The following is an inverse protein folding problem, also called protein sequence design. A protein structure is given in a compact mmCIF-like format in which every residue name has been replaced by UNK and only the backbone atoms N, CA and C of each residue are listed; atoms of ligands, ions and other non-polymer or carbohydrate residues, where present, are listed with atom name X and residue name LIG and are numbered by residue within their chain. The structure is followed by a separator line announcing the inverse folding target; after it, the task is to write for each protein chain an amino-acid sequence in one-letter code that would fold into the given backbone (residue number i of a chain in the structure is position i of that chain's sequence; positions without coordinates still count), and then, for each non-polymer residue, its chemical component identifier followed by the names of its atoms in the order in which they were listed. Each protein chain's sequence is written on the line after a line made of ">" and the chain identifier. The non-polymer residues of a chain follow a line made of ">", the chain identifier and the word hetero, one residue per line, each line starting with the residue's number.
data_IF_951656839324
#
_entry.id   IF_951656839324
#
_cell.length_a   1.000
_cell.length_b   1.000
_cell.length_c   1.000
_cell.angle_alpha   90.00
_cell.angle_beta   90.00
_cell.angle_gamma   90.00
#
_symmetry.space_group_name_H-M   'P 1'
#
loop_
_entity.id
_entity.type
_entity.pdbx_description
1 polymer ?
#
# COMPACT_ATOMS: atom_id res chain seq x y z
N UNK A 1 13.87 12.95 -24.42
CA UNK A 1 12.79 14.14 -25.44
C UNK A 1 11.80 14.34 -25.04
N UNK A 2 11.90 15.47 -24.95
CA UNK A 2 10.64 16.62 -24.22
C UNK A 2 9.24 16.96 -25.45
N UNK A 3 8.51 17.21 -24.46
CA UNK A 3 7.19 17.74 -25.00
C UNK A 3 5.65 16.75 -24.85
N UNK A 4 5.16 16.72 -24.25
CA UNK A 4 3.65 18.33 -24.04
C UNK A 4 2.98 17.55 -24.97
N UNK A 5 1.58 17.40 -24.57
CA UNK A 5 0.26 17.71 -25.51
C UNK A 5 -1.07 16.88 -24.55
N UNK A 6 -1.36 18.32 -23.73
CA UNK A 6 -2.34 19.15 -24.48
C UNK A 6 -3.92 18.34 -24.95
N UNK A 7 -4.55 18.56 -23.85
CA UNK A 7 -6.12 19.14 -23.75
C UNK A 7 -6.35 19.17 -25.36
N UNK A 8 -7.32 18.23 -26.33
CA UNK A 8 -7.96 18.36 -27.12
C UNK A 8 -9.41 18.93 -26.97
N UNK A 9 -10.22 19.79 -26.99
CA UNK A 9 -11.68 19.86 -27.29
C UNK A 9 -12.17 19.18 -28.23
N UNK A 10 -12.92 18.30 -26.97
CA UNK A 10 -13.97 17.75 -28.61
C UNK A 10 -15.01 18.69 -28.79
N UNK A 11 -14.89 19.11 -29.63
CA UNK A 11 -15.27 20.14 -30.84
C UNK A 11 -15.93 19.41 -32.17
N UNK A 12 -16.86 18.91 -32.34
CA UNK A 12 -17.47 18.39 -33.22
C UNK A 12 -18.88 18.10 -32.91
N UNK A 13 -20.04 18.32 -33.76
CA UNK A 13 -20.39 18.92 -35.06
C UNK A 13 -21.11 18.56 -35.36
N UNK A 14 -22.41 19.62 -35.18
CA UNK A 14 -23.76 19.80 -35.64
C UNK A 14 -23.61 21.20 -36.69
N UNK A 15 -23.11 21.04 -37.86
CA UNK A 15 -23.03 22.03 -38.74
C UNK A 15 -24.17 21.66 -39.97
N UNK A 16 -24.92 22.66 -40.12
CA UNK A 16 -25.94 22.44 -41.58
C UNK A 16 -26.99 22.26 -41.64
N UNK A 17 -28.31 23.69 -41.80
CA UNK A 17 -29.03 23.31 -42.58
C UNK A 17 -29.28 25.41 -42.71
N UNK A 18 -28.01 25.27 -44.13
CA UNK A 18 -27.70 26.45 -44.45
C UNK A 18 -28.50 26.56 -46.09
N UNK A 19 -29.88 26.80 -45.96
CA UNK A 19 -30.52 27.64 -47.57
C UNK A 19 -30.15 29.31 -47.42
N UNK A 20 -29.47 29.59 -48.26
CA UNK A 20 -29.51 30.90 -48.96
C UNK A 20 -30.35 32.10 -48.86
N UNK A 21 -30.19 33.22 -48.22
CA UNK A 21 -30.10 34.26 -48.87
C UNK A 21 -29.57 35.30 -48.12
N UNK A 22 -28.33 36.08 -48.74
CA UNK A 22 -27.76 37.55 -48.43
C UNK A 22 -28.61 38.07 -47.95
N UNK A 23 -28.61 38.55 -47.02
CA UNK A 23 -29.13 39.99 -46.43
C UNK A 23 -28.14 40.88 -45.59
N UNK A 24 -27.86 41.76 -46.10
CA UNK A 24 -26.94 42.69 -45.67
C UNK A 24 -27.71 42.94 -43.78
N UNK A 25 -26.37 42.27 -42.90
CA UNK A 25 -27.18 42.86 -41.76
C UNK A 25 -27.13 44.19 -40.81
N UNK A 26 -28.61 44.55 -41.08
CA UNK A 26 -29.41 45.19 -40.37
C UNK A 26 -29.56 44.50 -39.20
N UNK A 27 -28.97 45.20 -37.91
CA UNK A 27 -29.28 44.57 -36.55
C UNK A 27 -30.97 44.79 -36.31
N UNK A 28 -31.41 43.64 -36.84
CA UNK A 28 -32.68 43.40 -36.55
C UNK A 28 -33.11 44.05 -35.25
N UNK A 29 -33.56 44.58 -34.78
CA UNK A 29 -34.07 44.62 -33.25
C UNK A 29 -34.75 43.30 -33.13
N UNK A 30 -33.77 42.75 -32.01
CA UNK A 30 -34.02 41.36 -31.38
C UNK A 30 -35.43 41.63 -30.92
N UNK A 31 -36.10 42.69 -30.24
CA UNK A 31 -37.16 42.26 -29.68
C UNK A 31 -38.56 42.78 -30.32
N UNK A 32 -38.39 42.53 -31.64
CA UNK A 32 -39.64 42.52 -32.85
C UNK A 32 -39.50 40.81 -33.35
N UNK A 33 -39.04 40.60 -32.72
CA UNK A 33 -38.34 39.01 -33.20
C UNK A 33 -39.61 37.87 -32.23
N UNK A 34 -40.76 38.34 -32.40
CA UNK A 34 -42.01 37.49 -31.66
C UNK A 34 -41.86 36.17 -32.05
N UNK A 35 -41.50 35.93 -33.05
CA UNK A 35 -41.52 33.90 -33.45
C UNK A 35 -40.28 33.36 -32.68
N UNK A 36 -39.34 34.26 -32.52
CA UNK A 36 -38.00 33.38 -31.70
C UNK A 36 -38.35 33.59 -30.67
N UNK A 37 -38.64 34.54 -29.38
CA UNK A 37 -38.90 34.68 -28.51
C UNK A 37 -40.54 33.41 -28.06
N UNK A 38 -41.35 33.50 -28.99
CA UNK A 38 -42.06 32.36 -28.31
C UNK A 38 -41.59 30.71 -28.98
N UNK A 39 -40.87 30.84 -29.68
CA UNK A 39 -40.04 29.64 -29.81
C UNK A 39 -39.03 28.82 -28.47
N UNK A 40 -38.34 29.77 -28.12
CA UNK A 40 -37.77 29.72 -27.18
C UNK A 40 -38.18 29.48 -25.67
N UNK A 41 -39.59 30.61 -25.15
CA UNK A 41 -40.68 30.39 -24.71
C UNK A 41 -40.87 28.72 -24.52
N UNK A 42 -41.50 28.22 -25.76
CA UNK A 42 -42.08 27.14 -25.82
C UNK A 42 -41.37 26.01 -25.37
N UNK A 43 -40.00 26.27 -25.75
CA UNK A 43 -38.77 24.92 -25.55
C UNK A 43 -38.80 25.31 -23.70
N UNK A 44 -38.17 26.27 -22.98
CA UNK A 44 -38.61 26.42 -21.99
C UNK A 44 -39.40 25.83 -21.30
N UNK A 45 -40.70 25.85 -21.68
CA UNK A 45 -42.21 25.16 -21.04
C UNK A 45 -42.00 23.82 -21.34
N UNK A 46 -42.30 23.54 -22.47
CA UNK A 46 -42.14 21.86 -22.75
C UNK A 46 -41.06 21.39 -22.21
N UNK A 47 -39.69 21.77 -21.50
CA UNK A 47 -38.72 20.84 -20.94
C UNK A 47 -38.34 21.66 -19.57
N UNK A 48 -39.39 22.47 -18.50
CA UNK A 48 -39.21 22.94 -17.91
C UNK A 48 -39.47 21.80 -16.97
N UNK A 49 -40.23 20.67 -17.12
CA UNK A 49 -41.18 20.17 -15.55
C UNK A 49 -40.25 18.67 -16.24
N UNK A 50 -39.39 18.48 -16.76
CA UNK A 50 -38.90 16.89 -17.61
C UNK A 50 -37.37 17.26 -16.75
N UNK A 51 -37.82 16.51 -15.54
CA UNK A 51 -36.64 15.99 -14.85
C UNK A 51 -35.80 14.95 -15.52
N UNK A 52 -35.37 15.27 -16.51
CA UNK A 52 -33.97 14.01 -17.79
C UNK A 52 -32.99 14.87 -17.44
N UNK A 53 -31.67 14.43 -17.82
CA UNK A 53 -30.65 15.41 -18.08
C UNK A 53 -30.88 16.43 -19.00
N UNK A 54 -31.23 15.84 -20.34
CA UNK A 54 -31.26 16.52 -21.48
C UNK A 54 -32.63 17.68 -21.31
N UNK A 55 -33.53 16.90 -20.72
CA UNK A 55 -34.36 18.69 -20.54
C UNK A 55 -34.18 19.33 -19.60
N UNK A 56 -32.96 19.61 -18.63
CA UNK A 56 -32.45 20.48 -17.10
C UNK A 56 -31.52 21.33 -18.53
N UNK A 57 -31.32 20.32 -19.47
CA UNK A 57 -30.17 21.35 -20.73
C UNK A 57 -30.58 21.94 -21.53
N UNK A 58 -31.67 21.39 -22.21
CA UNK A 58 -32.36 22.43 -22.75
C UNK A 58 -33.36 23.73 -22.38
N UNK A 59 -33.61 23.28 -20.86
CA UNK A 59 -34.29 24.43 -20.64
C UNK A 59 -33.43 25.44 -20.06
N UNK A 60 -32.11 25.12 -19.71
CA UNK A 60 -30.85 26.47 -19.11
C UNK A 60 -30.50 26.96 -20.84
N UNK A 61 -30.20 26.25 -21.36
CA UNK A 61 -29.79 26.71 -22.90
C UNK A 61 -30.35 27.54 -23.44
N UNK A 62 -31.81 27.37 -23.77
CA UNK A 62 -32.79 27.81 -24.05
C UNK A 62 -32.75 29.35 -23.28
N UNK A 63 -33.17 29.05 -22.05
CA UNK A 63 -33.13 30.18 -21.27
C UNK A 63 -32.57 31.41 -21.18
N UNK A 64 -31.18 30.61 -21.24
CA UNK A 64 -30.02 31.86 -21.58
C UNK A 64 -29.90 32.56 -22.29
N UNK A 65 -30.30 31.74 -23.40
CA UNK A 65 -30.33 32.57 -24.88
C UNK A 65 -31.58 33.30 -24.92
N UNK A 66 -32.90 33.00 -24.17
CA UNK A 66 -34.28 34.20 -24.23
C UNK A 66 -33.55 35.53 -23.24
N UNK A 67 -33.12 35.12 -22.11
CA UNK A 67 -32.10 36.41 -21.13
C UNK A 67 -31.63 36.72 -22.19
N UNK A 68 -30.43 36.46 -22.96
CA UNK A 68 -29.27 37.02 -23.57
C UNK A 68 -30.22 38.23 -24.48
N UNK A 69 -31.12 37.23 -25.62
CA UNK A 69 -31.40 37.84 -26.46
C UNK A 69 -32.74 38.91 -26.27
N UNK A 70 -33.77 38.62 -25.45
CA UNK A 70 -35.14 39.56 -25.08
C UNK A 70 -34.90 39.67 -23.36
N UNK A 71 -34.10 39.04 -22.66
CA UNK A 71 -34.53 39.95 -21.41
C UNK A 71 -34.06 40.99 -20.85
N UNK A 72 -34.05 42.07 -21.95
CA UNK A 72 -33.99 43.43 -22.16
C UNK A 72 -35.01 44.06 -22.89
N UNK A 73 -35.70 43.38 -23.73
CA UNK A 73 -36.83 44.11 -24.44
C UNK A 73 -38.05 44.74 -23.42
N UNK A 74 -38.12 45.70 -24.40
CA UNK A 74 -39.24 47.21 -23.97
C UNK A 74 -40.24 46.74 -24.76
N UNK A 75 -41.83 47.49 -24.06
CA UNK A 75 -42.61 48.00 -24.89
C UNK A 75 -42.48 49.23 -25.09
N UNK A 76 -43.60 49.54 -26.21
CA UNK A 76 -43.68 51.26 -26.69
C UNK A 76 -43.71 51.96 -25.28
N UNK A 77 -44.29 52.03 -24.45
CA UNK A 77 -44.12 52.39 -22.93
C UNK A 77 -43.03 52.58 -22.14
N UNK A 78 -41.93 51.94 -22.22
CA UNK A 78 -40.78 51.74 -21.73
C UNK A 78 -40.65 50.14 -20.93
N UNK A 79 -41.76 49.69 -20.49
CA UNK A 79 -41.79 48.38 -19.43
C UNK A 79 -41.20 47.15 -20.29
N UNK A 80 -40.64 46.38 -19.19
CA UNK A 80 -40.02 44.84 -19.70
C UNK A 80 -40.80 44.23 -20.77
N UNK A 81 -40.89 43.52 -21.63
CA UNK A 81 -42.13 42.98 -22.43
C UNK A 81 -41.64 41.09 -21.19
N UNK A 82 -42.57 40.96 -20.99
CA UNK A 82 -42.78 39.53 -20.23
C UNK A 82 -41.92 39.55 -18.57
N UNK A 83 -41.76 40.69 -18.42
CA UNK A 83 -41.47 40.99 -17.15
C UNK A 83 -41.48 39.69 -15.65
N UNK A 84 -42.41 39.30 -15.38
CA UNK A 84 -42.37 37.97 -14.71
C UNK A 84 -41.95 36.68 -15.20
N UNK A 85 -41.86 36.45 -16.41
CA UNK A 85 -41.32 35.22 -17.39
C UNK A 85 -39.65 35.54 -16.89
N UNK A 86 -39.21 36.98 -17.54
CA UNK A 86 -37.66 37.12 -17.24
C UNK A 86 -37.08 37.23 -15.69
N UNK A 87 -37.95 37.95 -14.35
CA UNK A 87 -37.51 37.18 -13.13
C UNK A 87 -37.79 35.82 -13.04
N UNK A 88 -38.45 35.06 -13.43
CA UNK A 88 -38.57 33.71 -12.89
C UNK A 88 -37.65 32.85 -13.82
N UNK A 89 -37.52 33.33 -15.10
CA UNK A 89 -36.04 32.97 -15.78
C UNK A 89 -34.45 32.99 -15.18
N UNK A 90 -34.15 34.28 -14.38
CA UNK A 90 -33.01 34.62 -13.59
C UNK A 90 -33.06 33.80 -13.06
N UNK A 91 -33.93 33.86 -11.93
CA UNK A 91 -34.26 32.73 -10.58
C UNK A 91 -33.72 31.40 -10.58
N UNK A 92 -35.01 31.07 -12.35
CA UNK A 92 -34.73 29.55 -12.42
C UNK A 92 -33.29 28.59 -13.56
N UNK A 93 -33.17 29.53 -14.15
CA UNK A 93 -31.67 28.69 -14.90
C UNK A 93 -30.57 28.42 -14.08
N UNK A 94 -30.29 29.12 -12.95
CA UNK A 94 -28.80 28.55 -12.20
C UNK A 94 -29.37 27.56 -11.42
N UNK A 95 -30.83 27.06 -11.27
CA UNK A 95 -31.22 25.59 -10.69
C UNK A 95 -31.39 25.01 -11.62
N UNK A 96 -31.67 24.91 -12.74
CA UNK A 96 -31.52 24.18 -13.97
C UNK A 96 -29.99 23.83 -14.40
N UNK A 97 -29.27 24.75 -14.80
CA UNK A 97 -27.75 24.42 -14.22
C UNK A 97 -27.15 23.42 -13.44
N UNK A 98 -27.34 24.00 -11.90
CA UNK A 98 -27.26 23.22 -10.77
C UNK A 98 -27.88 21.70 -11.12
N UNK A 99 -28.78 21.68 -11.45
CA UNK A 99 -29.47 20.02 -11.74
C UNK A 99 -29.04 19.45 -12.62
N UNK A 100 -28.57 19.75 -13.79
CA UNK A 100 -28.28 19.27 -15.03
C UNK A 100 -26.23 18.99 -14.81
N UNK A 101 -25.43 19.77 -14.25
CA UNK A 101 -24.66 19.32 -13.80
C UNK A 101 -24.27 18.45 -12.89
N UNK A 102 -25.15 18.46 -11.63
CA UNK A 102 -25.22 17.09 -10.77
C UNK A 102 -25.60 15.68 -11.43
N UNK A 103 -26.68 15.76 -12.10
CA UNK A 103 -26.49 14.60 -12.73
C UNK A 103 -26.11 14.19 -14.39
N UNK A 104 -24.83 15.09 -14.98
CA UNK A 104 -23.25 15.08 -15.68
C UNK A 104 -22.55 13.79 -14.58
N UNK A 105 -22.42 14.77 -13.16
CA UNK A 105 -21.70 14.09 -12.47
C UNK A 105 -21.45 13.12 -11.74
N UNK A 106 -22.73 12.55 -11.83
CA UNK A 106 -23.75 11.32 -11.04
C UNK A 106 -23.22 10.07 -12.70
N UNK A 107 -23.62 10.46 -13.52
CA UNK A 107 -23.38 9.51 -14.56
C UNK A 107 -22.69 9.14 -14.98
N UNK A 108 -21.07 10.19 -14.69
CA UNK A 108 -19.57 9.67 -15.40
C UNK A 108 -19.68 9.05 -13.43
N UNK A 109 -20.21 9.14 -12.29
CA UNK A 109 -19.56 8.57 -10.92
C UNK A 109 -20.27 6.99 -11.09
N UNK A 110 -21.22 6.61 -12.04
CA UNK A 110 -21.89 5.19 -11.90
C UNK A 110 -21.14 4.67 -12.91
N UNK A 111 -20.96 5.29 -14.17
CA UNK A 111 -19.92 4.78 -15.20
C UNK A 111 -18.67 4.08 -14.32
N UNK A 112 -17.65 5.05 -13.98
CA UNK A 112 -16.95 4.75 -13.18
C UNK A 112 -16.56 3.40 -11.95
N UNK A 113 -17.78 3.75 -10.87
CA UNK A 113 -18.27 2.51 -10.31
C UNK A 113 -18.44 1.37 -10.93
N UNK A 114 -19.23 1.18 -11.68
CA UNK A 114 -19.46 0.13 -12.61
C UNK A 114 -17.71 -0.53 -13.25
N UNK A 115 -17.02 0.74 -13.77
CA UNK A 115 -15.78 0.02 -14.29
C UNK A 115 -14.75 -0.39 -13.04
N UNK A 116 -14.86 0.01 -12.41
CA UNK A 116 -14.34 0.17 -11.19
C UNK A 116 -14.58 -1.92 -10.72
N UNK A 117 -15.69 -2.31 -10.39
CA UNK A 117 -16.23 -3.12 -9.55
C UNK A 117 -16.66 -4.65 -11.18
N UNK A 118 -16.38 -3.97 -12.13
CA UNK A 118 -16.58 -4.99 -13.24
C UNK A 118 -15.22 -5.25 -13.44
N UNK A 119 -13.85 -4.32 -13.03
CA UNK A 119 -12.51 -4.40 -12.96
C UNK A 119 -11.93 -5.23 -11.51
N UNK A 120 -12.93 -5.35 -10.50
CA UNK A 120 -12.27 -6.14 -9.34
C UNK A 120 -12.77 -7.71 -9.73
N UNK A 121 -13.81 -7.81 -10.61
CA UNK A 121 -14.36 -9.24 -10.73
C UNK A 121 -13.71 -9.65 -11.98
N UNK A 122 -13.18 -9.21 -12.68
CA UNK A 122 -12.20 -9.54 -13.67
C UNK A 122 -10.86 -9.77 -13.21
N UNK A 123 -10.55 -9.24 -12.74
CA UNK A 123 -8.81 -8.41 -12.29
C UNK A 123 -8.20 -7.81 -12.84
N UNK A 124 -8.93 -6.86 -13.52
CA UNK A 124 -8.59 -5.90 -14.78
C UNK A 124 -8.25 -4.97 -13.46
N UNK A 125 -6.49 -4.69 -12.96
CA UNK A 125 -6.15 -4.18 -12.00
C UNK A 125 -6.00 -2.79 -12.95
N UNK A 126 -5.76 -2.21 -13.92
CA UNK A 126 -5.22 -1.21 -14.38
C UNK A 126 -7.26 -0.47 -14.62
N UNK A 127 -8.06 -1.06 -14.65
CA UNK A 127 -9.62 -0.61 -14.63
C UNK A 127 -9.47 -0.12 -13.37
N UNK A 128 -9.69 -1.03 -12.33
CA UNK A 128 -9.35 -0.65 -11.31
C UNK A 128 -9.00 0.49 -10.83
N UNK A 129 -7.24 0.39 -10.74
CA UNK A 129 -6.44 1.71 -10.65
C UNK A 129 -7.47 3.20 -11.05
N UNK A 130 -7.32 2.77 -12.13
CA UNK A 130 -7.71 4.24 -13.47
C UNK A 130 -8.94 4.15 -12.77
N UNK A 131 -10.66 3.92 -12.69
CA UNK A 131 -11.75 4.56 -12.15
C UNK A 131 -12.19 4.76 -10.75
N UNK A 132 -10.82 4.25 -9.73
CA UNK A 132 -10.67 4.04 -7.74
C UNK A 132 -10.73 4.86 -7.88
N UNK A 133 -9.26 6.24 -8.63
CA UNK A 133 -7.79 7.52 -8.85
C UNK A 133 -9.58 8.16 -8.51
N UNK A 134 -10.25 8.39 -10.11
CA UNK A 134 -11.19 9.25 -10.40
C UNK A 134 -12.33 9.39 -9.45
N UNK A 135 -12.81 8.05 -8.84
CA UNK A 135 -14.13 8.31 -7.90
C UNK A 135 -13.09 9.07 -6.51
N UNK A 136 -12.28 9.02 -6.08
CA UNK A 136 -11.66 9.00 -5.23
C UNK A 136 -11.23 10.80 -4.79
N UNK A 137 -11.24 11.37 -6.62
CA UNK A 137 -10.56 12.78 -6.39
C UNK A 137 -11.94 13.32 -6.93
N UNK A 138 -13.41 13.18 -7.31
CA UNK A 138 -14.60 13.76 -7.08
C UNK A 138 -15.19 13.60 -6.34
N UNK A 139 -15.34 12.74 -4.86
CA UNK A 139 -15.74 12.87 -3.55
C UNK A 139 -15.24 11.78 -2.79
N UNK A 140 -13.56 12.11 -2.02
CA UNK A 140 -12.90 11.54 -1.23
C UNK A 140 -13.82 10.73 0.01
N UNK A 141 -14.97 11.41 0.30
CA UNK A 141 -15.34 10.37 1.31
C UNK A 141 -16.50 9.62 1.01
N UNK A 142 -17.09 10.17 -0.22
CA UNK A 142 -18.15 8.79 -0.90
C UNK A 142 -17.84 7.81 -0.74
N UNK A 143 -16.29 7.68 -1.41
CA UNK A 143 -15.44 6.97 -2.33
C UNK A 143 -14.28 6.20 -1.83
N UNK A 144 -14.22 6.77 -0.37
CA UNK A 144 -13.46 5.85 0.58
C UNK A 144 -12.87 4.52 0.68
N UNK A 145 -13.46 3.66 0.47
CA UNK A 145 -13.67 2.26 0.75
C UNK A 145 -13.10 2.24 -0.83
N UNK A 146 -12.96 2.51 -2.07
CA UNK A 146 -12.09 2.43 -3.09
C UNK A 146 -10.17 2.60 -2.44
N UNK A 147 -9.97 3.26 -2.02
CA UNK A 147 -8.63 3.72 -1.13
C UNK A 147 -7.83 1.91 -0.84
N UNK A 148 -8.38 1.32 0.00
CA UNK A 148 -8.38 0.20 0.72
C UNK A 148 -8.10 -0.76 0.14
N UNK A 149 -9.22 -0.78 -0.85
CA UNK A 149 -9.21 -1.81 -2.58
C UNK A 149 -7.55 -1.22 -3.14
N UNK A 150 -7.32 -0.30 -3.24
CA UNK A 150 -6.05 -0.06 -4.05
C UNK A 150 -4.93 -0.22 -3.27
N UNK A 151 -5.30 -0.15 -2.05
CA UNK A 151 -3.99 -0.06 -1.24
C UNK A 151 -3.80 -2.11 -0.66
N UNK A 152 -4.92 -2.83 -1.31
CA UNK A 152 -4.52 -4.04 -1.03
C UNK A 152 -4.11 -5.27 -2.85
N UNK A 153 -4.37 -4.58 -3.78
CA UNK A 153 -4.21 -5.18 -4.73
C UNK A 153 -2.49 -5.63 -4.94
N UNK A 154 -1.87 -4.73 -4.86
CA UNK A 154 -0.40 -5.11 -5.10
C UNK A 154 0.33 -6.24 -4.38
N UNK A 155 -0.04 -6.22 -2.93
CA UNK A 155 0.15 -7.60 -2.32
C UNK A 155 -0.18 -9.14 -2.94
N UNK A 156 -1.39 -9.30 -2.95
CA UNK A 156 -1.62 -10.36 -3.99
C UNK A 156 -0.58 -10.84 -5.42
N UNK A 157 -0.66 -9.94 -6.12
CA UNK A 157 0.07 -10.05 -6.70
C UNK A 157 1.67 -9.77 -7.14
N UNK A 158 1.94 -9.64 -6.06
CA UNK A 158 3.75 -9.87 -5.92
C UNK A 158 3.86 -10.48 -5.38
N UNK A 159 2.44 -11.41 -4.39
CA UNK A 159 2.73 -12.94 -3.96
C UNK A 159 2.77 -13.72 -5.34
N UNK A 160 2.54 -13.74 -6.53
CA UNK A 160 1.94 -14.99 -7.37
C UNK A 160 3.39 -14.75 -8.13
N UNK A 161 3.55 -16.44 -8.26
CA UNK A 161 4.89 -16.70 -9.26
C UNK A 161 4.64 -17.01 -10.88
N UNK A 162 5.04 -16.60 -11.24
CA UNK A 162 5.77 -15.17 -11.91
C UNK A 162 5.15 -14.11 -10.68
N UNK A 163 6.21 -13.32 -9.85
CA UNK A 163 5.51 -12.30 -9.90
C UNK A 163 5.28 -11.12 -10.39
N UNK A 164 4.00 -10.00 -9.87
CA UNK A 164 3.32 -9.35 -10.68
C UNK A 164 4.06 -8.21 -9.49
N UNK A 165 4.17 -6.82 -10.18
CA UNK A 165 4.62 -5.78 -9.96
C UNK A 165 4.05 -4.47 -10.38
N UNK A 166 3.42 -4.31 -11.28
CA UNK A 166 2.85 -3.66 -11.85
C UNK A 166 2.38 -2.11 -11.32
N UNK A 167 1.67 -3.08 -10.10
CA UNK A 167 0.78 -1.78 -9.58
C UNK A 167 1.24 -1.85 -7.79
N UNK A 168 2.51 -2.28 -7.95
CA UNK A 168 2.87 -1.91 -6.69
C UNK A 168 3.02 -0.30 -5.79
N UNK A 169 3.93 0.38 -6.29
CA UNK A 169 4.02 1.86 -6.31
C UNK A 169 2.23 2.95 -5.94
N UNK A 170 1.54 2.13 -6.65
CA UNK A 170 0.23 2.42 -6.85
C UNK A 170 -0.56 2.20 -4.99
N UNK A 171 -0.45 0.87 -4.85
CA UNK A 171 -0.81 0.09 -4.13
C UNK A 171 0.44 0.51 -2.63
N UNK A 172 1.36 0.95 -2.42
CA UNK A 172 2.16 1.39 -1.43
C UNK A 172 1.78 3.16 -0.99
N UNK A 173 1.28 3.58 -2.39
CA UNK A 173 0.55 5.34 -1.52
C UNK A 173 -0.57 4.80 -1.26
N UNK A 174 -1.51 4.12 -1.90
CA UNK A 174 -3.07 3.86 -1.12
C UNK A 174 -3.17 3.03 0.19
N UNK A 175 -1.89 2.16 0.31
CA UNK A 175 -2.26 1.75 1.38
C UNK A 175 -1.64 2.28 2.83
N UNK A 176 -0.92 3.29 2.53
CA UNK A 176 -0.13 4.49 3.33
C UNK A 176 -1.25 5.56 3.93
N UNK A 177 -2.34 5.59 2.64
CA UNK A 177 -3.22 6.80 2.81
C UNK A 177 -4.04 5.85 3.55
N UNK A 178 -4.41 4.74 3.56
CA UNK A 178 -5.81 4.73 4.12
C UNK A 178 -5.12 3.94 5.91
N UNK A 179 -4.22 3.68 6.28
CA UNK A 179 -3.32 3.88 7.55
C UNK A 179 -3.84 5.21 8.24
N UNK A 180 -3.22 6.27 7.22
CA UNK A 180 -3.04 7.12 7.73
C UNK A 180 -4.68 7.90 8.33
N UNK A 181 -5.34 7.49 7.38
CA UNK A 181 -7.42 8.12 7.48
C UNK A 181 -7.79 7.22 8.50
N UNK A 182 -7.65 5.57 8.18
CA UNK A 182 -7.94 4.96 9.94
C UNK A 182 -7.46 5.61 11.14
N UNK A 183 -6.17 5.86 11.23
CA UNK A 183 -5.88 6.35 12.33
C UNK A 183 -6.34 7.91 12.82
N UNK A 184 -6.27 8.35 12.19
CA UNK A 184 -7.38 9.89 11.71
C UNK A 184 -8.90 9.71 12.41
N UNK A 185 -9.42 8.47 12.46
CA UNK A 185 -10.65 8.61 12.31
C UNK A 185 -11.69 8.72 11.70
N UNK A 186 -11.56 8.62 10.08
CA UNK A 186 -12.24 8.48 8.90
C UNK A 186 -13.02 7.66 8.83
N UNK A 187 -14.21 7.92 8.47
CA UNK A 187 -15.24 6.52 8.05
C UNK A 187 -15.10 6.12 6.61
N UNK A 188 -14.96 4.64 6.65
CA UNK A 188 -15.15 3.57 5.99
C UNK A 188 -16.21 2.90 5.71
N UNK A 189 -17.17 3.06 5.09
CA UNK A 189 -18.51 2.44 4.53
C UNK A 189 -18.90 2.04 3.21
N UNK A 190 -18.49 0.29 3.12
CA UNK A 190 -17.49 -0.50 3.82
C UNK A 190 -16.33 -0.11 4.07
N UNK A 191 -15.38 -1.10 4.98
CA UNK A 191 -14.08 -1.11 5.40
C UNK A 191 -13.67 -1.73 3.87
N UNK A 192 -13.69 -1.37 2.69
CA UNK A 192 -12.95 -2.10 1.41
C UNK A 192 -14.45 -2.23 0.70
N UNK A 193 -14.09 -3.61 -0.22
CA UNK A 193 -14.51 -4.07 -0.72
C UNK A 193 -14.25 -5.66 -1.54
N UNK A 194 -15.10 -6.13 -1.37
CA UNK A 194 -14.44 -7.45 -1.69
C UNK A 194 -14.10 -8.03 -3.25
N UNK A 195 -12.75 -8.77 -3.16
CA UNK A 195 -12.46 -9.43 -2.37
C UNK A 195 -11.34 -8.86 -0.68
N UNK A 196 -11.23 -7.33 -1.03
CA UNK A 196 -10.77 -6.50 0.31
C UNK A 196 -11.21 -5.59 1.03
N UNK A 197 -12.49 -6.85 1.44
CA UNK A 197 -13.13 -6.27 2.36
C UNK A 197 -12.77 -6.65 3.95
N UNK A 198 -12.70 -5.44 4.95
CA UNK A 198 -12.19 -5.99 6.17
C UNK A 198 -13.24 -6.16 7.15
N UNK A 199 -13.08 -6.91 8.09
CA UNK A 199 -14.37 -6.71 9.14
C UNK A 199 -13.99 -5.47 10.09
N UNK A 200 -12.81 -5.02 10.41
CA UNK A 200 -12.78 -3.80 11.59
C UNK A 200 -11.45 -3.38 11.36
N UNK A 201 -11.24 -2.01 12.17
CA UNK A 201 -10.36 -1.29 11.67
C UNK A 201 -8.81 -2.18 11.89
N UNK A 202 -8.87 -2.61 12.89
CA UNK A 202 -7.63 -3.70 13.46
C UNK A 202 -7.08 -4.69 11.93
N UNK A 203 -8.20 -5.43 11.58
CA UNK A 203 -7.87 -6.22 10.65
C UNK A 203 -8.07 -5.31 9.28
N UNK A 204 -7.99 -4.74 9.09
CA UNK A 204 -7.72 -3.75 7.84
C UNK A 204 -6.55 -3.21 8.20
N UNK A 205 -5.88 -2.36 9.58
CA UNK A 205 -4.53 -1.66 9.73
C UNK A 205 -3.44 -3.31 9.74
N UNK A 206 -3.69 -3.85 10.13
CA UNK A 206 -3.07 -5.15 9.70
C UNK A 206 -2.80 -6.01 8.36
N UNK A 207 -4.01 -6.01 7.97
CA UNK A 207 -3.13 -5.80 6.05
C UNK A 207 -2.85 -5.17 4.97
N UNK A 208 -3.27 -3.63 6.27
CA UNK A 208 -2.29 -2.85 5.10
C UNK A 208 -0.68 -2.69 5.19
N UNK A 209 -0.67 -2.80 6.62
CA UNK A 209 0.90 -2.93 6.95
C UNK A 209 1.61 -3.71 6.87
N UNK A 210 0.72 -4.97 6.98
CA UNK A 210 1.51 -6.57 5.77
C UNK A 210 1.40 -6.30 4.58
N UNK A 211 0.72 -5.78 3.45
CA UNK A 211 0.63 -5.00 2.00
C UNK A 211 2.34 -4.89 1.69
N UNK A 212 2.22 -3.51 2.79
CA UNK A 212 3.43 -2.55 2.86
C UNK A 212 4.45 -3.40 3.12
N UNK A 213 4.72 -3.93 4.34
CA UNK A 213 5.58 -4.48 4.63
C UNK A 213 6.82 -5.76 4.09
N UNK A 214 5.53 -6.19 2.95
CA UNK A 214 6.04 -7.14 2.10
C UNK A 214 6.31 -6.95 1.17
N UNK A 215 5.64 -5.88 0.10
CA UNK A 215 6.14 -5.49 -0.98
C UNK A 215 7.48 -4.42 -0.79
N UNK A 216 7.66 -3.78 -0.28
CA UNK A 216 8.86 -3.22 0.38
C UNK A 216 10.14 -4.66 0.49
N UNK A 217 9.94 -5.48 1.41
CA UNK A 217 10.62 -6.23 1.33
C UNK A 217 11.48 -7.38 0.60
N UNK A 218 10.08 -7.13 -0.64
CA UNK A 218 10.21 -8.73 -1.43
C UNK A 218 10.50 -7.88 -2.94
N UNK A 219 9.24 -6.82 -3.28
CA UNK A 219 10.18 -6.14 -4.61
C UNK A 219 10.88 -5.10 -4.43
N UNK A 220 10.60 -4.01 -3.75
CA UNK A 220 11.54 -2.99 -3.73
C UNK A 220 12.57 -3.60 -2.97
N UNK A 221 13.21 -4.38 -2.36
CA UNK A 221 14.81 -4.75 -1.87
C UNK A 221 14.78 -4.06 -0.66
N UNK A 222 13.76 -3.38 0.20
CA UNK A 222 14.24 -2.61 1.09
C UNK A 222 13.22 -2.88 2.16
N UNK A 223 13.60 -3.82 3.09
CA UNK A 223 13.25 -4.85 3.76
C UNK A 223 13.68 -4.48 5.29
N UNK A 224 14.57 -3.00 5.52
CA UNK A 224 14.87 -2.33 6.69
C UNK A 224 13.66 -1.36 6.58
N UNK A 225 12.79 -0.53 5.96
CA UNK A 225 11.68 -0.30 5.81
C UNK A 225 10.43 -1.03 6.24
N UNK A 226 10.76 -2.33 5.53
CA UNK A 226 9.45 -3.39 5.40
C UNK A 226 9.54 -3.76 6.87
N UNK A 227 10.10 -4.44 7.28
CA UNK A 227 10.69 -4.91 8.93
C UNK A 227 9.26 -4.23 9.77
N UNK A 228 9.69 -2.53 9.94
CA UNK A 228 8.68 -1.93 10.48
C UNK A 228 7.36 -2.02 10.22
N UNK A 229 6.93 -1.94 9.33
CA UNK A 229 5.54 -2.52 8.78
C UNK A 229 4.93 -4.43 8.87
N UNK A 230 6.01 -5.25 8.73
CA UNK A 230 5.53 -6.57 9.32
C UNK A 230 5.28 -6.60 10.68
N UNK A 231 6.21 -6.11 11.23
CA UNK A 231 6.13 -5.93 13.24
C UNK A 231 5.02 -5.01 13.42
N UNK A 232 4.40 -4.64 12.58
CA UNK A 232 3.36 -3.56 12.93
C UNK A 232 1.49 -4.76 12.45
N UNK A 233 1.81 -5.07 11.76
CA UNK A 233 0.97 -6.48 11.00
C UNK A 233 1.45 -7.67 11.92
N UNK A 234 2.34 -8.20 12.60
CA UNK A 234 2.59 -9.30 13.69
C UNK A 234 1.81 -8.37 15.04
N UNK A 235 1.41 -7.20 15.13
CA UNK A 235 1.21 -6.94 16.70
C UNK A 235 -0.21 -6.83 16.46
N UNK A 236 -0.98 -6.29 15.40
CA UNK A 236 -2.37 -6.67 15.05
C UNK A 236 -3.30 -6.78 16.14
N UNK A 237 -4.47 -7.21 15.93
CA UNK A 237 -5.77 -7.91 16.67
C UNK A 237 -6.29 -7.94 15.47
N UNK A 238 -6.04 -8.64 13.96
CA UNK A 238 -5.82 -9.16 12.94
C UNK A 238 -5.51 -10.12 12.30
N UNK A 239 -5.79 -11.12 11.67
CA UNK A 239 -5.43 -12.50 11.25
C UNK A 239 -4.05 -12.41 10.68
N UNK A 240 -3.38 -11.71 10.56
CA UNK A 240 -1.96 -10.70 10.26
C UNK A 240 -1.35 -11.45 10.85
N UNK A 241 -1.53 -11.53 12.41
CA UNK A 241 -0.63 -11.89 13.43
C UNK A 241 -0.42 -13.03 13.65
N UNK A 242 -1.74 -14.30 12.71
CA UNK A 242 -1.40 -15.42 12.68
C UNK A 242 -0.77 -16.39 11.21
N UNK A 243 -0.28 -15.11 10.42
CA UNK A 243 0.19 -15.44 9.39
C UNK A 243 1.84 -15.90 9.37
N UNK A 244 2.17 -17.34 9.23
CA UNK A 244 3.76 -17.66 8.93
C UNK A 244 4.44 -16.41 8.61
N UNK A 245 4.09 -16.47 7.10
CA UNK A 245 5.22 -15.21 6.50
C UNK A 245 5.15 -14.16 7.12
N UNK A 246 4.62 -13.61 7.69
CA UNK A 246 4.50 -11.90 8.55
C UNK A 246 5.95 -12.40 9.33
N UNK A 247 6.23 -13.61 10.07
CA UNK A 247 7.20 -13.99 10.99
C UNK A 247 8.44 -14.31 10.54
N UNK A 248 8.49 -14.51 9.22
CA UNK A 248 9.52 -15.20 8.11
C UNK A 248 9.68 -14.32 7.70
N UNK A 249 9.52 -13.40 6.87
CA UNK A 249 9.45 -12.15 6.52
C UNK A 249 10.24 -11.14 7.33
N UNK A 250 10.06 -11.00 8.55
CA UNK A 250 11.10 -10.36 9.83
C UNK A 250 12.22 -11.54 10.24
N UNK A 251 12.04 -12.22 10.71
CA UNK A 251 13.82 -13.40 10.15
C UNK A 251 14.48 -13.15 9.08
N UNK A 252 14.00 -12.87 7.62
CA UNK A 252 14.51 -12.84 6.41
C UNK A 252 15.49 -10.92 6.37
N UNK A 253 15.36 -10.50 7.11
CA UNK A 253 15.52 -8.98 7.53
C UNK A 253 16.39 -9.45 8.58
N UNK A 254 16.55 -9.68 9.20
CA UNK A 254 17.47 -10.16 10.36
C UNK A 254 18.37 -11.18 10.00
N UNK A 255 18.36 -12.18 9.29
CA UNK A 255 19.67 -12.85 8.40
C UNK A 255 20.59 -11.75 7.78
N UNK A 256 19.83 -11.00 6.80
CA UNK A 256 20.23 -10.14 6.03
C UNK A 256 21.33 -8.93 6.93
N UNK A 257 21.02 -8.93 7.82
CA UNK A 257 21.53 -7.92 9.00
C UNK A 257 22.77 -8.27 9.41
N UNK A 258 22.43 -9.75 10.06
CA UNK A 258 23.24 -10.83 10.38
C UNK A 258 24.70 -11.33 9.88
N UNK A 259 24.21 -11.57 7.89
CA UNK A 259 25.86 -11.65 7.63
C UNK A 259 26.19 -10.41 7.13
N UNK A 260 25.36 -9.72 7.30
CA UNK A 260 26.49 -7.92 6.97
C UNK A 260 28.01 -7.84 8.26
N UNK A 261 26.85 -8.44 9.59
CA UNK A 261 27.62 -8.46 10.93
C UNK A 261 28.75 -10.02 10.73
N UNK A 262 28.56 -10.66 9.83
CA UNK A 262 29.43 -11.63 10.02
C UNK A 262 30.84 -11.54 8.31
N UNK A 263 30.06 -11.09 7.77
CA UNK A 263 31.26 -10.28 6.81
C UNK A 263 32.67 -9.11 7.28
N UNK A 264 31.77 -8.36 8.38
CA UNK A 264 32.36 -7.19 9.25
C UNK A 264 33.20 -8.21 9.98
N UNK A 265 32.83 -9.34 11.02
CA UNK A 265 33.83 -10.11 12.01
C UNK A 265 34.78 -10.92 10.90
N UNK A 266 34.46 -11.53 9.99
CA UNK A 266 35.38 -11.97 9.59
C UNK A 266 36.41 -11.38 8.78
N UNK A 267 36.15 -9.98 7.95
CA UNK A 267 37.35 -8.91 8.15
C UNK A 267 38.37 -8.45 9.10
N UNK A 268 37.62 -8.18 10.05
CA UNK A 268 38.52 -8.22 11.62
C UNK A 268 39.18 -9.81 11.87
N UNK A 269 38.84 -10.34 12.00
CA UNK A 269 39.59 -11.80 11.91
C UNK A 269 40.65 -12.04 11.29
N UNK A 270 40.55 -11.37 9.98
CA UNK A 270 41.85 -11.91 8.90
C UNK A 270 42.93 -10.52 8.77
N UNK A 271 42.23 -8.96 9.15
CA UNK A 271 42.88 -8.23 9.93
C UNK A 271 44.21 -8.19 11.35
N UNK A 272 43.74 -9.60 12.03
CA UNK A 272 44.81 -9.73 12.66
C UNK A 272 46.30 -10.03 12.61
N UNK A 273 47.49 -9.31 12.91
CA UNK A 273 48.41 -9.57 12.67
C UNK A 273 49.00 -10.34 14.14
N UNK A 274 50.08 -11.52 13.60
CA UNK A 274 50.20 -12.63 14.62
C UNK A 274 51.92 -11.72 15.58
N UNK A 275 51.99 -11.01 14.58
CA UNK A 275 53.32 -10.18 15.00
C UNK A 275 53.56 -8.80 15.39
N UNK A 276 51.62 -8.37 15.55
CA UNK A 276 51.45 -7.47 16.40
C UNK A 276 51.94 -7.58 17.97
N UNK A 277 52.34 -6.02 18.37
CA UNK A 277 52.40 -6.11 20.18
C UNK A 277 51.11 -6.75 21.07
N UNK A 278 51.47 -7.20 22.12
CA UNK A 278 50.19 -7.72 23.02
C UNK A 278 49.22 -7.39 23.12
N UNK A 279 49.54 -5.75 23.57
CA UNK A 279 48.15 -4.89 23.90
C UNK A 279 47.22 -4.73 22.65
N UNK A 280 47.92 -4.41 21.50
CA UNK A 280 47.16 -4.93 20.27
C UNK A 280 46.40 -5.67 19.98
N UNK A 281 46.83 -7.53 19.95
CA UNK A 281 46.19 -8.30 19.75
C UNK A 281 45.16 -8.50 21.08
N UNK A 282 45.44 -7.83 21.97
CA UNK A 282 44.07 -8.04 23.17
C UNK A 282 42.79 -6.72 23.37
N UNK A 283 43.61 -5.96 22.78
CA UNK A 283 42.68 -5.00 22.07
C UNK A 283 41.84 -5.32 20.77
N UNK A 284 42.23 -6.33 19.31
CA UNK A 284 41.60 -6.83 18.82
C UNK A 284 41.00 -8.23 18.70
N UNK A 285 41.14 -8.74 19.77
CA UNK A 285 40.88 -9.74 20.26
C UNK A 285 39.16 -9.28 21.07
N UNK A 286 39.40 -8.33 22.25
CA UNK A 286 37.91 -7.65 22.30
C UNK A 286 37.19 -7.12 21.82
N UNK A 287 37.49 -6.51 20.22
CA UNK A 287 36.68 -5.86 19.16
C UNK A 287 36.32 -7.10 18.65
N UNK A 288 36.87 -8.26 18.16
CA UNK A 288 36.07 -9.45 17.10
C UNK A 288 35.01 -10.22 18.44
N UNK A 289 35.13 -10.46 19.73
CA UNK A 289 34.44 -10.44 20.63
C UNK A 289 33.27 -9.78 20.86
N UNK A 290 33.10 -8.33 21.24
CA UNK A 290 32.13 -7.17 20.59
C UNK A 290 31.52 -7.79 19.43
N UNK A 291 31.73 -7.56 18.25
CA UNK A 291 31.29 -7.86 17.02
C UNK A 291 30.38 -9.27 16.68
N UNK A 292 31.23 -10.48 17.67
CA UNK A 292 30.67 -11.99 17.68
C UNK A 292 29.72 -11.49 18.58
N UNK A 293 29.37 -10.90 19.12
CA UNK A 293 28.49 -10.86 20.32
C UNK A 293 27.00 -9.80 19.68
N UNK A 294 27.41 -9.14 18.52
CA UNK A 294 26.43 -8.74 17.74
C UNK A 294 25.76 -9.29 16.80
N UNK A 295 26.75 -10.33 15.98
CA UNK A 295 26.26 -11.63 15.24
C UNK A 295 25.08 -12.38 16.37
N UNK A 296 25.68 -12.86 16.99
CA UNK A 296 25.28 -13.66 18.15
C UNK A 296 23.16 -12.70 18.44
N UNK A 297 23.43 -11.95 19.20
CA UNK A 297 22.13 -10.84 19.36
C UNK A 297 21.67 -10.83 18.24
N UNK A 298 21.65 -10.10 16.70
CA UNK A 298 20.90 -10.53 15.32
C UNK A 298 20.29 -12.00 15.47
N UNK A 299 21.67 -13.19 15.39
CA UNK A 299 20.81 -14.43 15.18
C UNK A 299 19.86 -14.92 16.22
N UNK A 300 19.56 -14.12 17.39
CA UNK A 300 18.46 -14.62 18.24
C UNK A 300 17.40 -13.86 17.87
N UNK A 301 17.56 -12.65 17.37
CA UNK A 301 16.28 -11.92 16.97
C UNK A 301 15.60 -12.93 15.58
N UNK A 302 16.63 -13.46 14.38
CA UNK A 302 15.99 -13.77 13.18
C UNK A 302 15.72 -15.05 13.92
N UNK A 303 16.52 -16.16 14.75
CA UNK A 303 15.27 -17.32 15.52
C UNK A 303 14.28 -17.45 15.97
N UNK A 304 14.48 -16.19 16.93
CA UNK A 304 12.78 -15.31 17.84
C UNK A 304 11.30 -15.44 16.93
N UNK A 305 12.08 -14.68 15.54
CA UNK A 305 11.19 -14.40 14.21
C UNK A 305 10.51 -15.99 13.55
N UNK A 306 11.74 -16.59 13.40
CA UNK A 306 11.67 -17.98 13.11
C UNK A 306 10.28 -19.11 13.44
N UNK A 307 11.11 -18.94 15.21
CA UNK A 307 10.10 -19.92 15.78
C UNK A 307 8.44 -19.44 16.18
N UNK A 308 8.22 -17.97 15.73
CA UNK A 308 6.89 -18.10 15.74
C UNK A 308 6.31 -18.50 14.80
N UNK A 309 7.27 -17.73 12.92
CA UNK A 309 6.81 -18.63 12.25
C UNK A 309 6.59 -20.02 12.07
N UNK A 310 7.61 -21.04 12.47
CA UNK A 310 7.88 -22.85 12.60
C UNK A 310 6.07 -22.70 13.75
N UNK A 311 6.05 -22.29 14.52
CA UNK A 311 4.42 -22.67 15.63
C UNK A 311 3.39 -22.78 14.97
N UNK A 312 3.21 -21.44 14.05
CA UNK A 312 2.24 -21.07 13.56
C UNK A 312 1.97 -21.95 12.41
N UNK A 313 3.36 -22.19 11.43
CA UNK A 313 2.69 -22.88 9.92
C UNK A 313 2.67 -24.41 10.38
N UNK A 314 2.78 -24.83 11.60
CA UNK A 314 2.95 -26.21 12.22
C UNK A 314 1.23 -26.46 12.40
N UNK A 315 0.68 -25.47 12.65
CA UNK A 315 -1.09 -25.99 12.49
C UNK A 315 -1.63 -26.26 11.75
N UNK A 316 -1.29 -26.51 10.77
CA UNK A 316 -1.68 -26.76 9.36
C UNK A 316 -0.79 -27.25 8.65
N UNK A 317 -1.19 -28.71 8.41
CA UNK A 317 -0.79 -29.88 7.61
C UNK A 317 -0.18 -29.49 6.25
N UNK A 318 -1.22 -28.55 5.41
CA UNK A 318 -0.93 -28.12 4.21
C UNK A 318 0.24 -27.74 3.72
N UNK A 319 0.82 -26.70 5.14
CA UNK A 319 2.26 -26.11 5.02
C UNK A 319 3.52 -26.79 5.43
N UNK A 320 2.84 -28.41 5.45
CA UNK A 320 4.28 -29.10 5.62
C UNK A 320 5.67 -29.37 5.02
N UNK A 321 5.30 -28.83 3.75
CA UNK A 321 7.00 -28.60 3.04
C UNK A 321 7.41 -27.04 3.64
N UNK A 322 6.49 -26.49 3.86
CA UNK A 322 6.66 -24.85 4.14
C UNK A 322 7.19 -24.53 5.07
N UNK A 323 7.09 -25.16 6.50
CA UNK A 323 7.38 -25.48 7.60
C UNK A 323 8.48 -26.53 7.98
N UNK A 324 8.69 -27.75 6.98
CA UNK A 324 10.07 -28.18 6.91
C UNK A 324 11.26 -26.94 6.69
N UNK A 325 10.56 -26.20 4.94
CA UNK A 325 12.20 -25.27 4.44
C UNK A 325 12.17 -24.49 5.83
N UNK A 326 11.26 -23.38 6.44
CA UNK A 326 11.43 -22.35 7.61
C UNK A 326 12.29 -23.07 8.62
N UNK A 327 11.77 -23.93 9.08
CA UNK A 327 12.31 -24.84 10.35
C UNK A 327 14.22 -25.57 10.11
N UNK A 328 14.50 -25.50 8.86
CA UNK A 328 15.97 -25.74 8.06
C UNK A 328 16.37 -24.55 8.38
N UNK A 329 16.04 -23.15 7.52
CA UNK A 329 16.57 -22.10 8.06
C UNK A 329 17.03 -21.73 9.61
N UNK A 330 16.00 -22.21 10.17
CA UNK A 330 16.19 -21.71 11.36
C UNK A 330 17.22 -22.70 12.50
N UNK A 331 17.14 -24.01 11.92
CA UNK A 331 18.62 -24.91 12.15
C UNK A 331 19.64 -24.24 11.92
N UNK A 332 19.51 -23.20 10.78
CA UNK A 332 21.33 -23.02 10.36
C UNK A 332 21.82 -22.05 10.84
N UNK A 333 21.07 -20.94 11.30
CA UNK A 333 21.11 -19.82 12.30
C UNK A 333 21.38 -19.93 13.61
N UNK A 334 20.96 -21.32 14.07
CA UNK A 334 20.96 -22.03 15.36
C UNK A 334 22.39 -22.39 15.55
N UNK A 335 23.10 -22.83 14.34
CA UNK A 335 24.34 -23.74 14.50
C UNK A 335 25.39 -22.22 14.02
N UNK A 336 24.59 -21.30 13.74
CA UNK A 336 25.83 -19.91 13.33
C UNK A 336 26.01 -19.76 14.82
N UNK A 337 24.72 -19.36 15.73
CA UNK A 337 24.73 -18.76 16.57
C UNK A 337 25.12 -19.60 18.07
N UNK A 338 25.09 -20.90 17.76
CA UNK A 338 25.70 -22.28 19.19
C UNK A 338 26.67 -22.77 18.43
N UNK A 339 27.22 -23.22 17.33
CA UNK A 339 28.21 -24.04 17.19
C UNK A 339 27.78 -25.26 17.16
N UNK A 340 26.80 -25.57 17.73
CA UNK A 340 26.26 -27.64 17.66
C UNK A 340 24.91 -27.12 17.19
N UNK A 341 24.19 -28.50 16.76
CA UNK A 341 22.66 -29.42 16.55
C UNK A 341 21.98 -28.79 17.59
N UNK A 342 22.74 -29.51 18.90
CA UNK A 342 22.02 -30.17 20.38
C UNK A 342 21.28 -28.38 20.59
N UNK A 343 20.23 -29.16 20.97
CA UNK A 343 19.20 -28.39 22.07
C UNK A 343 18.14 -27.35 20.96
N UNK A 344 18.14 -27.37 19.54
CA UNK A 344 17.35 -26.58 18.39
C UNK A 344 15.80 -26.49 19.08
N UNK A 345 15.65 -28.16 19.44
CA UNK A 345 14.23 -28.06 19.50
C UNK A 345 13.89 -27.38 20.85
N UNK A 346 14.18 -27.24 22.10
CA UNK A 346 14.06 -26.89 23.11
C UNK A 346 14.09 -25.32 23.29
N UNK A 347 15.46 -24.49 22.57
CA UNK A 347 15.34 -23.51 21.74
C UNK A 347 13.85 -22.44 21.34
N UNK A 348 14.05 -23.38 20.10
CA UNK A 348 12.49 -23.05 19.00
C UNK A 348 11.23 -22.74 19.98
N UNK A 349 11.09 -23.95 20.91
CA UNK A 349 10.07 -23.77 21.87
C UNK A 349 10.10 -22.67 22.83
N UNK A 350 11.40 -22.69 23.22
CA UNK A 350 11.27 -21.27 24.60
C UNK A 350 10.83 -20.39 23.59
N UNK A 351 11.78 -20.27 22.48
CA UNK A 351 11.69 -18.61 21.84
C UNK A 351 10.41 -17.97 21.03
N UNK A 352 9.44 -18.97 20.74
CA UNK A 352 8.17 -18.56 20.35
C UNK A 352 7.13 -18.40 21.52
N UNK A 353 7.72 -18.10 22.82
CA UNK A 353 6.91 -18.09 23.95
C UNK A 353 7.30 -16.58 24.39
N UNK A 354 8.37 -15.94 23.44
CA UNK A 354 9.25 -14.42 23.95
C UNK A 354 8.59 -13.43 22.30
N UNK A 355 7.92 -12.31 23.30
CA UNK A 355 7.36 -11.58 21.49
C UNK A 355 8.57 -11.23 21.07
N UNK A 356 8.69 -11.01 20.03
CA UNK A 356 9.49 -10.34 19.08
C UNK A 356 9.81 -9.03 19.15
N UNK A 357 11.22 -9.13 19.24
CA UNK A 357 11.58 -7.60 19.82
C UNK A 357 11.29 -6.87 18.30
N UNK A 358 11.03 -5.28 19.12
CA UNK A 358 10.29 -4.15 17.76
C UNK A 358 11.75 -4.04 17.14
N UNK A 359 11.53 -3.92 15.72
CA UNK A 359 12.44 -3.65 15.08
C UNK A 359 13.86 -2.15 15.14
N UNK A 360 13.07 -1.28 15.53
CA UNK A 360 13.63 -0.01 16.02
C UNK A 360 14.74 -0.01 16.96
N UNK A 361 14.13 -1.16 18.03
CA UNK A 361 15.32 -0.92 19.09
C UNK A 361 16.49 -1.73 18.76
N UNK A 362 17.76 -1.04 19.30
CA UNK A 362 18.73 -1.53 19.21
C UNK A 362 18.95 -3.20 19.32
N UNK A 363 20.18 -3.65 18.78
CA UNK A 363 20.11 -4.90 18.87
C UNK A 363 21.24 -5.11 19.92
N UNK A 364 21.15 -5.60 21.50
CA UNK A 364 21.86 -6.20 22.62
C UNK A 364 23.27 -7.25 22.14
N UNK A 365 24.32 -6.91 22.10
CA UNK A 365 25.52 -8.02 21.89
C UNK A 365 25.06 -9.16 22.98
N UNK A 366 25.26 -10.14 22.51
CA UNK A 366 25.21 -11.23 23.24
C UNK A 366 26.40 -12.19 23.36
N UNK A 367 27.43 -11.91 24.79
CA UNK A 367 28.11 -12.57 24.36
C UNK A 367 28.20 -13.64 25.63
N UNK A 368 28.71 -14.48 25.13
CA UNK A 368 28.50 -16.39 25.84
C UNK A 368 30.05 -15.93 26.73
N UNK A 369 29.67 -16.10 28.08
CA UNK A 369 30.82 -16.75 28.93
C UNK A 369 32.00 -17.62 28.09
N UNK A 370 33.32 -17.00 28.56
CA UNK A 370 34.04 -17.87 28.46
C UNK A 370 34.03 -19.18 28.78
N UNK A 371 34.09 -20.20 28.01
CA UNK A 371 33.95 -21.36 28.79
C UNK A 371 35.42 -22.15 29.94
N UNK A 372 36.34 -21.34 30.14
CA UNK A 372 37.26 -21.15 30.86
C UNK A 372 37.11 -20.83 32.49
N UNK A 373 35.86 -21.18 33.08
CA UNK A 373 35.58 -20.88 34.33
C UNK A 373 35.65 -22.22 34.92
N UNK A 374 36.71 -22.80 35.12
CA UNK A 374 37.35 -23.81 36.12
C UNK A 374 36.50 -23.30 37.54
N UNK A 375 35.66 -24.00 37.55
CA UNK A 375 34.87 -24.14 38.69
C UNK A 375 36.31 -24.64 39.90
N UNK A 376 36.56 -24.37 41.17
CA UNK A 376 37.29 -24.99 41.78
C UNK A 376 37.46 -26.22 42.36
N UNK A 377 38.11 -26.84 41.39
CA UNK A 377 38.38 -28.80 41.93
C UNK A 377 39.09 -28.38 42.61
N UNK A 378 38.97 -29.20 43.83
CA UNK A 378 40.33 -29.71 45.03
C UNK A 378 41.46 -30.51 44.51
N UNK A 379 42.60 -29.69 44.49
CA UNK A 379 43.95 -30.86 43.95
C UNK A 379 43.75 -32.69 44.27
N UNK A 380 44.44 -33.15 43.36
CA UNK A 380 45.99 -33.28 43.21
C UNK A 380 47.14 -33.20 41.90
N UNK A 381 48.06 -32.83 42.30
CA UNK A 381 49.01 -33.06 41.86
C UNK A 381 49.26 -33.78 40.26
N UNK A 382 49.84 -33.46 39.32
CA UNK A 382 51.03 -33.81 38.25
C UNK A 382 50.61 -34.04 37.11
N UNK A 383 51.33 -32.99 36.19
CA UNK A 383 51.93 -33.41 34.58
C UNK A 383 50.85 -32.84 34.10
N UNK A 384 51.41 -31.45 33.19
CA UNK A 384 51.86 -30.92 32.26
C UNK A 384 50.11 -30.62 30.96
N UNK A 385 50.01 -29.87 30.81
CA UNK A 385 48.92 -29.58 29.29
C UNK A 385 49.90 -29.29 27.97
N UNK A 386 49.25 -29.87 26.93
CA UNK A 386 49.69 -29.29 25.91
C UNK A 386 48.94 -27.95 25.68
N UNK A 387 49.18 -26.88 24.76
CA UNK A 387 48.67 -26.05 24.19
C UNK A 387 47.40 -26.50 23.58
N UNK A 388 45.78 -26.13 23.78
CA UNK A 388 44.79 -26.16 22.98
C UNK A 388 44.54 -24.95 22.69
N UNK A 389 44.96 -24.51 21.81
CA UNK A 389 44.01 -23.42 20.83
C UNK A 389 42.81 -23.53 20.26
N UNK A 390 41.39 -23.22 20.93
CA UNK A 390 40.29 -23.81 20.83
C UNK A 390 39.59 -22.52 20.06
N UNK A 391 40.15 -22.06 18.69
CA UNK A 391 39.54 -20.89 18.08
C UNK A 391 38.33 -22.08 17.49
N UNK A 392 37.35 -20.78 17.83
CA UNK A 392 35.96 -20.91 17.44
C UNK A 392 35.69 -20.57 16.06
N UNK A 393 35.44 -21.92 15.62
CA UNK A 393 35.73 -21.42 13.04
C UNK A 393 34.43 -20.83 13.34
N UNK A 394 34.59 -19.42 12.72
CA UNK A 394 33.67 -18.31 12.02
C UNK A 394 32.58 -19.03 11.42
N UNK A 395 31.46 -19.07 12.02
CA UNK A 395 30.14 -19.28 11.31
C UNK A 395 30.30 -19.08 9.60
N UNK A 396 30.08 -19.78 8.58
CA UNK A 396 29.53 -19.66 7.11
C UNK A 396 28.60 -18.74 7.03
N UNK A 397 28.63 -18.07 6.22
CA UNK A 397 27.32 -17.01 5.93
C UNK A 397 26.30 -17.98 5.38
N UNK A 398 25.07 -17.76 6.16
CA UNK A 398 23.89 -18.52 6.15
C UNK A 398 23.27 -18.70 4.30
N UNK A 399 23.81 -19.74 3.95
CA UNK A 399 22.95 -19.42 2.21
C UNK A 399 21.23 -19.65 2.25
N UNK A 400 20.91 -18.44 2.62
CA UNK A 400 19.11 -18.52 2.99
C UNK A 400 18.96 -19.17 1.80
N UNK A 401 18.05 -20.43 1.56
CA UNK A 401 17.64 -20.38 0.51
C UNK A 401 16.02 -19.87 0.20
N UNK A 402 16.04 -18.54 -0.56
CA UNK A 402 15.50 -17.57 -0.84
C UNK A 402 14.48 -17.88 -1.47
N UNK A 403 14.27 -19.06 -1.86
CA UNK A 403 12.73 -19.62 -2.63
C UNK A 403 12.28 -20.05 -2.02
N UNK A 404 11.20 -19.02 -1.92
CA UNK A 404 9.63 -18.82 -1.45
C UNK A 404 9.08 -20.08 -1.33
N UNK A 405 8.78 -20.72 -0.86
CA UNK A 405 8.27 -21.57 -0.13
C UNK A 405 7.16 -21.12 0.45
N UNK A 406 5.80 -20.50 -0.35
CA UNK A 406 5.13 -19.50 -0.17
C UNK A 406 3.68 -21.19 1.04
N UNK A 407 3.44 -20.54 1.89
CA UNK A 407 2.36 -20.70 3.21
C UNK A 407 1.08 -20.47 1.79
N UNK A 408 0.35 -21.80 1.66
CA UNK A 408 -0.87 -21.36 0.70
C UNK A 408 -1.63 -20.48 1.47
N UNK A 409 -1.69 -19.20 1.94
CA UNK A 409 -2.43 -18.25 2.96
C UNK A 409 -3.12 -17.63 1.41
N UNK A 410 -4.10 -18.27 1.14
CA UNK A 410 -5.23 -17.21 0.55
C UNK A 410 -5.64 -16.16 1.42
N UNK A 411 -5.98 -14.91 1.09
CA UNK A 411 -7.18 -14.02 1.76
C UNK A 411 -8.64 -14.92 1.99
N UNK A 412 -8.58 -15.65 2.75
CA UNK A 412 -10.06 -16.44 2.96
C UNK A 412 -11.22 -15.16 2.52
#
# INVERSE_FOLDING_TARGET
>A
MKRIFRYSLLSAAFAVILSAAGVSAYAQDACGDAAGRDALEKTIRDNSTVKTKEGRKKTADAGKEFLEKYGACKDEAGNLIGADFVEWLKAKIPVYEKSYNEMVKAEKADALTKQFFDGIKTKSWDAVYASGKELLAMDPDKYRPAEIVLGSIGYDETAKTPRVTTWNDDTLKYAKLSIADLEAGKTFEPLGFSPYNYKDKDEALGWLNYTIGYILSFDKNDKKQGVSYLYKASQARSTTATIPDVYRSIGSYYIDEMNKRIEELQTLVKAQDPNAPEDVKTAKIAEIKAKQGMVNGTAERALNAFAHAVALASKDTKNAAYTKAITETAKQIYGIRFGKPDGFDTYIATANGVAVPNPATAIEPVIDPDTSAESPAAAPTGTKPAASTTTQKPGTAAKAATEAAKSKGTRQ
#
